data_IF_354096928305
#
_entry.id   IF_354096928305
#
_cell.length_a   1.000
_cell.length_b   1.000
_cell.length_c   1.000
_cell.angle_alpha   90.00
_cell.angle_beta   90.00
_cell.angle_gamma   90.00
#
_symmetry.space_group_name_H-M   'P 1'
#
loop_
_entity.id
_entity.type
_entity.pdbx_description
1 polymer ?
#
# COMPACT_ATOMS: atom_id res chain seq x y z
N UNK A 1 9.98 25.00 40.91
CA UNK A 1 10.60 24.01 39.98
C UNK A 1 10.75 24.16 38.52
N UNK A 2 11.48 24.14 38.00
CA UNK A 2 11.26 24.19 36.12
C UNK A 2 10.70 22.63 36.01
N UNK A 3 9.08 22.61 35.32
CA UNK A 3 8.61 21.10 35.05
C UNK A 3 9.72 20.95 33.70
N UNK A 4 10.17 19.79 33.90
CA UNK A 4 10.83 18.65 32.76
C UNK A 4 9.89 18.92 32.27
N UNK A 5 9.69 19.41 30.84
CA UNK A 5 8.77 19.47 30.08
C UNK A 5 9.00 18.13 29.16
N UNK A 6 8.47 16.83 29.05
CA UNK A 6 8.55 15.44 28.92
C UNK A 6 8.55 15.66 27.43
N UNK A 7 9.88 15.95 26.33
CA UNK A 7 10.05 16.07 25.39
C UNK A 7 10.34 14.77 24.97
N UNK A 8 9.48 14.24 23.51
CA UNK A 8 9.72 12.96 23.15
C UNK A 8 11.25 13.14 22.37
N UNK A 9 12.31 11.87 22.87
CA UNK A 9 14.08 11.76 22.31
C UNK A 9 13.92 11.82 20.61
N UNK A 10 14.12 12.79 20.15
CA UNK A 10 14.91 12.49 18.71
C UNK A 10 15.45 11.58 18.50
N UNK A 11 15.06 10.13 18.36
CA UNK A 11 15.87 9.44 18.16
C UNK A 11 15.85 8.77 16.34
N UNK A 12 15.27 9.33 15.84
CA UNK A 12 15.06 8.48 14.80
C UNK A 12 15.59 9.68 13.49
N UNK A 13 16.64 8.82 12.55
CA UNK A 13 17.33 9.57 11.76
C UNK A 13 16.54 9.01 10.28
N UNK A 14 17.12 9.92 9.48
CA UNK A 14 16.62 9.65 7.77
C UNK A 14 16.56 8.20 7.34
N UNK A 15 17.46 7.46 7.35
CA UNK A 15 17.44 6.32 6.91
C UNK A 15 16.21 5.69 8.11
N UNK A 16 15.66 5.81 9.12
CA UNK A 16 15.38 4.75 10.21
C UNK A 16 13.60 5.40 9.68
N UNK A 17 13.42 6.76 9.18
CA UNK A 17 12.15 7.14 8.59
C UNK A 17 12.17 7.11 7.18
N UNK A 18 12.68 6.43 6.68
CA UNK A 18 12.48 5.87 5.26
C UNK A 18 11.99 4.65 4.92
N UNK A 19 12.66 4.30 6.05
CA UNK A 19 11.83 2.19 6.43
C UNK A 19 10.13 2.53 6.55
N UNK A 20 10.41 3.68 7.47
CA UNK A 20 9.12 3.72 8.28
C UNK A 20 7.93 4.23 6.98
N UNK A 21 8.45 5.06 6.45
CA UNK A 21 7.51 5.28 5.27
C UNK A 21 7.28 4.11 4.55
N UNK A 22 8.39 3.48 3.74
CA UNK A 22 8.59 2.38 3.05
C UNK A 22 7.37 1.45 3.55
N UNK A 23 7.81 1.09 4.90
CA UNK A 23 6.36 0.11 5.58
C UNK A 23 4.95 0.46 5.61
N UNK A 24 5.15 1.61 5.75
CA UNK A 24 3.73 2.22 5.58
C UNK A 24 3.05 2.29 4.91
N UNK A 25 3.91 2.47 3.33
CA UNK A 25 2.58 2.67 2.38
C UNK A 25 2.78 1.38 1.56
N UNK A 26 4.05 0.90 1.63
CA UNK A 26 3.94 -0.61 0.98
C UNK A 26 3.08 -1.73 1.76
N UNK A 27 2.23 -1.33 1.75
CA UNK A 27 1.00 -2.25 2.70
C UNK A 27 0.22 -3.25 1.98
N UNK A 28 -1.09 -3.77 2.22
CA UNK A 28 -1.78 -4.18 1.47
C UNK A 28 -2.27 -3.78 -0.05
N UNK A 29 -2.54 -2.35 0.11
CA UNK A 29 -3.45 -1.79 -1.00
C UNK A 29 -2.54 -2.33 -2.11
N UNK A 30 -1.38 -2.68 -2.55
CA UNK A 30 -0.80 -2.84 -3.87
C UNK A 30 -1.37 -4.38 -4.66
N UNK A 31 -1.60 -5.23 -3.15
CA UNK A 31 -2.15 -6.39 -4.00
C UNK A 31 -3.42 -6.54 -3.89
N UNK A 32 -4.24 -5.61 -3.31
CA UNK A 32 -6.05 -5.67 -3.77
C UNK A 32 -6.67 -3.99 -4.49
N UNK A 33 -5.74 -3.36 -4.48
CA UNK A 33 -6.30 -2.22 -5.49
C UNK A 33 -6.11 -2.29 -7.10
N UNK A 34 -5.07 -3.11 -7.94
CA UNK A 34 -5.26 -3.15 -8.64
C UNK A 34 -6.23 -3.80 -9.74
N UNK A 35 -7.25 -4.73 -8.94
CA UNK A 35 -8.46 -5.06 -9.41
C UNK A 35 -9.59 -3.89 -8.95
N UNK A 36 -9.40 -3.04 -8.10
CA UNK A 36 -10.59 -2.31 -7.68
C UNK A 36 -10.24 -0.95 -8.88
N UNK A 37 -9.02 -0.41 -9.21
CA UNK A 37 -8.83 0.58 -10.14
C UNK A 37 -9.38 -0.09 -11.50
N UNK A 38 -8.63 -1.20 -12.14
CA UNK A 38 -9.27 -1.85 -13.26
C UNK A 38 -10.56 -2.11 -13.79
N UNK A 39 -10.86 -2.05 -12.45
CA UNK A 39 -12.84 -2.98 -12.73
C UNK A 39 -13.29 -0.97 -12.88
N UNK A 40 -13.12 -0.24 -12.24
CA UNK A 40 -13.87 0.47 -12.23
C UNK A 40 -13.14 1.97 -13.09
N UNK A 41 -12.23 1.43 -14.12
CA UNK A 41 -11.20 2.05 -14.99
C UNK A 41 -12.58 1.41 -16.60
N UNK A 42 -13.02 0.61 -16.46
CA UNK A 42 -14.37 -0.10 -17.21
C UNK A 42 -13.13 -1.28 -18.04
N UNK A 43 -12.20 -1.44 -17.56
CA UNK A 43 -11.08 -2.53 -17.77
C UNK A 43 -10.30 -1.77 -19.06
N UNK A 44 -10.28 -0.61 -18.77
CA UNK A 44 -8.71 0.49 -19.70
C UNK A 44 -7.55 0.27 -18.98
N UNK A 45 -6.76 -0.35 -19.44
CA UNK A 45 -5.29 -0.45 -19.37
C UNK A 45 -4.70 0.86 -18.82
N UNK A 46 -4.92 1.76 -19.84
CA UNK A 46 -4.29 3.03 -20.12
C UNK A 46 -5.09 4.09 -18.93
N UNK A 47 -6.10 4.05 -19.08
CA UNK A 47 -7.04 4.79 -18.03
C UNK A 47 -6.31 4.35 -16.39
N UNK A 48 -6.31 3.23 -16.51
CA UNK A 48 -6.10 2.63 -14.98
C UNK A 48 -4.44 2.99 -15.09
N UNK A 49 -3.35 3.06 -15.69
CA UNK A 49 -2.19 3.49 -15.06
C UNK A 49 -2.10 4.52 -14.91
N UNK A 50 -3.21 5.62 -15.69
CA UNK A 50 -2.56 7.32 -15.73
C UNK A 50 -3.54 7.35 -14.09
N UNK A 51 -4.53 6.55 -13.89
CA UNK A 51 -5.05 6.84 -12.59
C UNK A 51 -4.31 6.37 -11.68
N UNK A 52 -2.84 5.17 -11.33
CA UNK A 52 -1.82 5.20 -10.71
C UNK A 52 -1.02 6.35 -10.58
N UNK A 53 -1.02 7.00 -11.43
CA UNK A 53 0.49 7.92 -12.04
C UNK A 53 -0.02 9.25 -10.96
N UNK A 54 -1.35 9.56 -11.53
CA UNK A 54 -2.47 10.61 -11.19
C UNK A 54 -2.31 10.80 -9.60
N UNK A 55 -2.75 9.56 -8.85
CA UNK A 55 -2.53 9.39 -7.47
C UNK A 55 -1.35 9.82 -6.63
N UNK A 56 -0.36 9.03 -7.57
CA UNK A 56 1.08 9.05 -7.53
C UNK A 56 1.53 10.54 -6.77
N UNK A 57 0.93 11.25 -7.87
CA UNK A 57 1.37 12.85 -7.82
C UNK A 57 0.37 13.36 -7.19
N UNK A 58 -0.73 13.08 -6.84
CA UNK A 58 -1.63 14.07 -5.75
C UNK A 58 -1.08 13.82 -4.27
N UNK A 59 -0.76 12.43 -4.06
CA UNK A 59 -0.18 11.92 -2.29
C UNK A 59 0.99 12.57 -2.36
N UNK A 60 2.25 12.83 -3.12
CA UNK A 60 2.92 13.69 -3.19
C UNK A 60 2.79 14.63 -2.70
N UNK A 61 1.96 15.83 -3.53
CA UNK A 61 1.56 17.23 -3.07
C UNK A 61 0.88 17.22 -2.12
N UNK A 62 0.17 15.86 -1.22
CA UNK A 62 -0.81 15.92 -0.39
C UNK A 62 0.27 15.53 0.68
N UNK A 63 1.47 15.04 0.43
CA UNK A 63 2.24 15.07 2.24
C UNK A 63 3.30 16.22 1.92
N UNK A 64 3.78 16.35 0.99
CA UNK A 64 4.26 17.79 1.10
C UNK A 64 3.88 18.91 1.61
N UNK A 65 2.27 19.21 1.45
CA UNK A 65 1.28 19.75 2.35
C UNK A 65 1.63 19.79 4.10
N UNK A 66 1.37 18.53 4.39
CA UNK A 66 0.95 18.15 5.28
C UNK A 66 2.35 17.93 6.09
N UNK A 67 3.68 18.01 5.33
CA UNK A 67 5.42 17.93 6.13
C UNK A 67 5.03 19.47 6.07
N UNK A 68 5.15 20.42 5.54
CA UNK A 68 4.90 21.74 6.25
C UNK A 68 4.44 22.24 7.42
N UNK A 69 3.25 21.90 7.36
CA UNK A 69 2.53 21.75 8.67
C UNK A 69 3.19 20.98 10.24
N UNK A 70 3.89 19.56 9.67
CA UNK A 70 4.69 19.28 10.57
C UNK A 70 5.62 19.73 10.93
N UNK A 71 6.64 20.66 9.74
CA UNK A 71 7.77 21.37 10.53
C UNK A 71 7.49 21.97 11.37
N UNK A 72 6.49 22.73 10.65
CA UNK A 72 5.80 24.42 11.08
C UNK A 72 5.75 23.95 12.77
N UNK A 73 5.02 23.03 12.77
CA UNK A 73 4.84 22.74 14.46
C UNK A 73 5.43 20.94 14.83
N UNK A 74 6.91 21.15 15.39
CA UNK A 74 7.29 19.82 15.21
C UNK A 74 6.71 19.64 16.61
N UNK A 75 5.35 18.89 16.96
CA UNK A 75 5.41 18.35 18.12
C UNK A 75 4.43 17.21 17.68
N UNK A 76 4.22 16.55 18.74
CA UNK A 76 3.13 15.09 18.27
C UNK A 76 1.83 16.01 18.70
N UNK A 77 1.43 15.09 17.10
CA UNK A 77 -0.40 15.97 17.19
C UNK A 77 -0.24 17.29 16.40
N UNK A 78 0.46 17.58 15.93
CA UNK A 78 0.75 19.11 14.93
C UNK A 78 -0.66 19.12 13.78
N UNK A 79 -1.09 18.03 13.70
CA UNK A 79 -2.10 18.58 12.86
C UNK A 79 -3.30 18.81 13.80
N UNK A 80 -3.61 18.37 15.13
CA UNK A 80 -4.84 18.79 15.66
C UNK A 80 -4.42 19.97 15.89
N UNK A 81 -3.29 20.43 16.70
CA UNK A 81 -2.92 21.66 16.95
C UNK A 81 -2.97 22.40 16.24
N UNK A 82 -2.50 22.46 14.74
CA UNK A 82 -2.83 23.19 13.47
C UNK A 82 -4.32 23.23 13.56
N UNK A 83 -4.92 22.55 13.38
CA UNK A 83 -6.60 22.51 13.48
C UNK A 83 -7.50 23.74 14.57
N UNK A 84 -7.10 23.38 15.77
CA UNK A 84 -7.36 24.46 16.69
C UNK A 84 -6.76 25.19 17.31
N UNK A 85 -5.56 25.59 16.43
CA UNK A 85 -5.31 27.17 16.09
C UNK A 85 -5.89 27.80 14.98
N UNK A 86 -6.07 27.46 14.41
CA UNK A 86 -6.76 28.09 13.03
C UNK A 86 -8.41 27.69 13.03
N UNK A 87 -8.87 27.06 13.23
CA UNK A 87 -10.66 26.38 13.39
C UNK A 87 -10.87 26.67 14.77
N UNK A 88 -10.09 26.86 15.22
CA UNK A 88 -10.90 26.77 16.61
C UNK A 88 -11.36 25.45 17.18
N UNK A 89 -11.89 25.38 18.77
CA UNK A 89 -11.91 24.22 19.43
C UNK A 89 -12.31 22.81 19.12
N UNK A 90 -13.67 23.63 18.86
CA UNK A 90 -14.95 22.31 17.97
C UNK A 90 -14.57 21.82 16.94
N UNK A 91 -13.98 22.50 16.04
CA UNK A 91 -13.29 21.69 14.77
C UNK A 91 -12.19 20.30 15.00
N UNK A 92 -11.46 21.06 15.87
CA UNK A 92 -10.23 20.00 16.25
C UNK A 92 -11.32 18.69 17.03
N UNK A 93 -12.16 19.29 18.26
CA UNK A 93 -12.65 18.27 18.76
C UNK A 93 -13.63 16.98 17.95
N UNK A 94 -13.84 17.77 16.74
CA UNK A 94 -14.58 16.90 15.74
C UNK A 94 -13.23 15.93 14.97
N UNK A 95 -12.26 16.79 14.56
CA UNK A 95 -11.43 15.74 13.89
C UNK A 95 -10.57 14.83 14.67
N UNK A 96 -10.58 15.13 15.74
CA UNK A 96 -9.98 14.01 16.80
C UNK A 96 -11.25 12.97 16.91
N UNK A 97 -12.43 13.01 17.33
CA UNK A 97 -13.46 12.59 17.14
C UNK A 97 -13.80 11.24 16.06
N UNK A 98 -13.58 11.95 14.53
CA UNK A 98 -13.17 11.25 13.68
C UNK A 98 -11.99 10.18 13.36
N UNK A 99 -10.94 10.69 13.84
CA UNK A 99 -9.83 9.65 13.82
C UNK A 99 -9.66 8.57 14.73
N UNK A 100 -10.88 8.94 16.10
CA UNK A 100 -10.91 7.78 17.17
C UNK A 100 -11.66 6.69 16.30
N UNK A 101 -12.41 6.84 15.28
CA UNK A 101 -13.23 5.58 15.17
C UNK A 101 -12.83 5.22 13.59
N UNK A 102 -12.37 5.89 12.58
CA UNK A 102 -11.63 5.70 11.84
C UNK A 102 -10.25 4.98 11.62
N UNK A 103 -9.19 5.45 12.70
CA UNK A 103 -8.32 4.14 12.99
C UNK A 103 -8.38 2.46 13.57
N UNK A 104 -9.47 2.17 14.31
CA UNK A 104 -9.62 1.34 14.56
C UNK A 104 -10.48 0.20 13.33
N UNK A 105 -10.83 1.11 12.62
CA UNK A 105 -11.97 0.64 11.51
C UNK A 105 -10.74 0.31 9.90
N UNK A 106 -9.51 1.25 9.72
CA UNK A 106 -8.84 0.83 8.94
C UNK A 106 -7.44 -0.62 9.54
N UNK A 107 -7.12 -0.64 10.93
CA UNK A 107 -6.71 -1.77 11.36
C UNK A 107 -8.01 -3.02 11.40
N UNK A 108 -8.82 -3.09 11.56
CA UNK A 108 -9.85 -3.88 11.09
C UNK A 108 -9.86 -4.34 10.37
N UNK A 109 -9.94 -3.82 8.62
CA UNK A 109 -10.11 -3.55 7.50
C UNK A 109 -8.83 -5.08 6.88
N UNK A 110 -7.56 -3.76 6.98
CA UNK A 110 -6.11 -4.09 7.20
C UNK A 110 -5.81 -5.84 7.52
N UNK A 111 -6.21 -6.42 8.42
CA UNK A 111 -6.18 -7.80 9.51
C UNK A 111 -7.29 -8.38 8.83
N UNK A 112 -8.73 -8.01 8.87
CA UNK A 112 -9.27 -8.55 7.87
C UNK A 112 -8.76 -9.31 6.23
N UNK A 113 -8.14 -8.37 5.27
CA UNK A 113 -7.54 -8.58 4.39
C UNK A 113 -6.72 -9.65 4.16
N UNK A 114 -5.70 -9.61 5.37
CA UNK A 114 -4.81 -10.15 5.79
C UNK A 114 -4.98 -11.62 5.69
N UNK A 115 -5.89 -12.11 6.84
CA UNK A 115 -6.80 -13.09 7.14
C UNK A 115 -7.62 -14.04 5.73
N UNK A 116 -8.12 -12.98 4.71
CA UNK A 116 -8.56 -13.58 3.82
C UNK A 116 -7.69 -13.91 2.86
N UNK A 117 -6.57 -13.39 2.66
CA UNK A 117 -5.37 -13.64 1.60
C UNK A 117 -4.59 -14.80 2.20
N UNK A 118 -4.41 -15.31 3.34
CA UNK A 118 -3.88 -16.53 4.38
C UNK A 118 -4.44 -17.73 4.22
N UNK A 119 -6.33 -17.38 4.34
CA UNK A 119 -7.09 -18.74 4.33
C UNK A 119 -7.66 -18.97 2.95
N UNK A 120 -7.68 -17.86 1.78
CA UNK A 120 -7.63 -18.35 0.35
C UNK A 120 -7.49 -19.40 -0.05
N UNK A 121 -5.90 -19.91 -0.04
CA UNK A 121 -5.32 -21.26 -0.71
C UNK A 121 -5.66 -22.57 -0.18
N UNK A 122 -5.92 -22.58 1.16
CA UNK A 122 -6.75 -23.45 1.19
C UNK A 122 -8.72 -23.75 1.29
N UNK A 123 -8.94 -23.35 0.02
CA UNK A 123 -10.05 -23.31 -0.44
C UNK A 123 -10.00 -22.92 -2.27
N UNK A 124 -9.38 -24.18 -2.32
CA UNK A 124 -8.90 -23.73 -3.90
C UNK A 124 -10.64 -23.83 -4.89
N UNK A 125 -10.67 -22.75 -5.54
CA UNK A 125 -12.17 -23.54 -6.11
C UNK A 125 -13.10 -22.61 -5.33
N UNK A 126 -13.20 -22.26 -4.08
CA UNK A 126 -14.52 -21.83 -3.43
C UNK A 126 -13.88 -20.44 -2.95
N UNK A 127 -15.21 -19.70 -2.33
CA UNK A 127 -15.57 -18.00 -1.67
C UNK A 127 -15.09 -18.80 -0.43
N UNK A 128 -13.62 -18.75 0.57
CA UNK A 128 -13.46 -19.09 1.70
C UNK A 128 -14.85 -18.92 2.34
N UNK A 129 -15.19 -18.85 3.79
CA UNK A 129 -16.62 -18.71 4.62
C UNK A 129 -15.84 -17.72 5.28
N UNK A 130 -16.78 -17.16 5.64
CA UNK A 130 -16.64 -15.58 6.47
C UNK A 130 -16.21 -15.81 8.12
N UNK A 131 -16.80 -16.90 8.54
CA UNK A 131 -16.73 -17.26 10.06
C UNK A 131 -15.14 -17.57 10.48
N UNK A 132 -14.24 -18.32 9.52
CA UNK A 132 -12.78 -18.57 9.75
C UNK A 132 -12.35 -17.31 9.18
N UNK A 133 -12.51 -16.55 7.91
CA UNK A 133 -11.90 -15.72 8.40
C UNK A 133 -12.33 -14.57 9.45
N UNK A 134 -12.97 -14.47 9.66
CA UNK A 134 -13.30 -13.44 10.85
C UNK A 134 -12.57 -14.21 12.36
N UNK A 135 -12.72 -15.04 12.51
CA UNK A 135 -11.84 -16.09 13.49
C UNK A 135 -10.24 -15.44 13.64
N UNK A 136 -9.70 -15.88 12.15
CA UNK A 136 -8.53 -15.94 11.98
C UNK A 136 -8.25 -14.22 12.16
N UNK A 137 -8.73 -13.05 11.53
CA UNK A 137 -8.82 -11.90 11.83
C UNK A 137 -8.54 -11.71 12.94
N UNK A 138 -9.44 -12.05 13.96
CA UNK A 138 -9.47 -11.95 15.73
C UNK A 138 -8.09 -12.18 16.16
N UNK A 139 -7.91 -13.47 16.12
CA UNK A 139 -6.66 -13.99 16.81
C UNK A 139 -5.50 -13.39 15.88
N UNK A 140 -4.92 -12.77 14.73
CA UNK A 140 -3.73 -12.04 14.49
C UNK A 140 -4.12 -10.36 15.16
N UNK A 141 -5.30 -9.78 15.31
CA UNK A 141 -5.39 -8.72 15.93
C UNK A 141 -5.16 -8.98 17.45
N UNK A 142 -5.26 -9.63 18.13
CA UNK A 142 -4.92 -9.76 19.36
C UNK A 142 -3.49 -10.56 19.61
N UNK A 143 -3.56 -11.59 18.93
CA UNK A 143 -1.75 -12.07 18.53
C UNK A 143 -0.55 -10.87 18.89
N UNK A 144 -1.36 -9.40 17.79
CA UNK A 144 -0.13 -8.20 17.77
C UNK A 144 -0.47 -7.51 18.82
N UNK A 145 -1.77 -7.16 19.13
CA UNK A 145 -2.01 -6.49 20.24
C UNK A 145 -0.94 -6.93 21.74
N UNK A 146 -1.08 -8.45 22.06
CA UNK A 146 -0.50 -8.85 22.80
C UNK A 146 1.28 -8.60 22.35
N UNK A 147 1.34 -8.79 21.60
CA UNK A 147 2.84 -8.89 20.80
C UNK A 147 3.59 -7.27 21.41
N UNK A 148 2.61 -5.80 20.94
CA UNK A 148 2.81 -5.26 21.08
C UNK A 148 2.71 -4.13 22.30
N UNK A 149 2.14 -5.25 23.30
CA UNK A 149 2.41 -4.83 25.00
C UNK A 149 3.45 -5.72 25.54
N UNK A 150 4.59 -6.72 24.72
CA UNK A 150 5.31 -6.89 25.46
C UNK A 150 6.82 -6.50 25.29
N UNK A 151 6.45 -5.04 24.16
CA UNK A 151 7.54 -4.10 23.83
C UNK A 151 7.57 -4.32 22.21
N UNK A 152 7.90 -2.33 22.41
CA UNK A 152 7.52 -1.55 20.89
C UNK A 152 8.88 -2.53 20.05
N UNK A 153 9.98 -2.88 20.20
CA UNK A 153 10.92 -2.95 19.71
C UNK A 153 11.15 -4.36 18.76
N UNK A 154 10.36 -5.68 19.48
CA UNK A 154 10.23 -6.64 19.01
C UNK A 154 9.23 -6.43 17.60
N UNK A 155 7.55 -5.37 17.81
CA UNK A 155 6.76 -5.18 16.76
C UNK A 155 7.90 -4.53 15.80
N UNK A 156 8.47 -3.58 15.81
CA UNK A 156 9.40 -2.79 15.40
C UNK A 156 10.13 -3.33 14.50
N UNK A 157 10.92 -4.60 14.19
CA UNK A 157 11.73 -5.43 13.72
C UNK A 157 11.32 -6.85 12.78
N UNK A 158 9.88 -7.00 13.63
CA UNK A 158 9.26 -7.78 12.82
C UNK A 158 8.07 -7.02 11.57
N UNK A 159 7.89 -5.41 11.71
CA UNK A 159 7.57 -4.34 10.70
C UNK A 159 8.77 -4.27 9.44
N UNK A 160 9.84 -4.28 9.96
CA UNK A 160 10.98 -4.03 9.36
C UNK A 160 10.93 -5.43 8.10
N UNK A 161 11.67 -6.91 8.84
CA UNK A 161 11.17 -7.84 8.07
C UNK A 161 9.89 -7.99 7.18
N UNK A 162 8.63 -8.03 7.50
CA UNK A 162 7.52 -7.63 6.77
C UNK A 162 8.04 -6.62 5.53
N UNK A 163 8.05 -5.55 5.74
CA UNK A 163 8.44 -4.55 4.94
C UNK A 163 9.59 -5.22 3.86
N UNK A 164 10.86 -5.50 4.04
CA UNK A 164 11.77 -5.70 3.18
C UNK A 164 11.24 -7.21 2.37
N UNK A 165 10.75 -8.20 3.29
CA UNK A 165 10.03 -9.40 2.23
C UNK A 165 8.89 -8.45 0.92
N UNK A 166 8.14 -7.68 1.69
CA UNK A 166 7.15 -7.43 0.47
C UNK A 166 7.70 -6.64 -0.54
N UNK A 167 8.85 -5.84 -0.26
CA UNK A 167 9.66 -5.47 -1.32
C UNK A 167 10.43 -6.15 -2.14
N UNK A 168 10.91 -7.42 -1.70
CA UNK A 168 11.98 -8.10 -2.20
C UNK A 168 10.49 -9.01 -3.59
N UNK A 169 9.47 -9.75 -3.24
CA UNK A 169 8.15 -9.64 -3.38
C UNK A 169 7.92 -8.72 -5.08
N UNK A 170 7.95 -7.35 -4.98
CA UNK A 170 7.06 -6.57 -5.48
C UNK A 170 8.22 -6.48 -6.64
N UNK A 171 9.99 -6.51 -6.34
CA UNK A 171 10.75 -6.22 -7.21
C UNK A 171 10.89 -7.33 -7.90
N UNK A 172 10.38 -8.32 -7.50
CA UNK A 172 10.66 -9.71 -8.63
C UNK A 172 9.16 -9.74 -9.36
N UNK A 173 8.03 -9.43 -8.99
CA UNK A 173 7.22 -9.68 -9.55
C UNK A 173 7.68 -8.51 -11.03
N UNK A 174 7.97 -7.06 -10.52
CA UNK A 174 8.43 -6.57 -11.38
C UNK A 174 9.67 -6.82 -12.55
N UNK A 175 10.42 -7.53 -12.26
CA UNK A 175 11.21 -7.80 -12.74
C UNK A 175 11.10 -8.95 -13.88
N UNK A 176 10.81 -9.75 -13.64
CA UNK A 176 9.90 -10.69 -14.18
C UNK A 176 9.01 -10.27 -15.32
N UNK A 177 8.17 -9.68 -15.10
CA UNK A 177 7.42 -8.75 -15.91
C UNK A 177 7.99 -8.34 -17.41
N UNK A 178 8.95 -7.32 -16.95
CA UNK A 178 9.60 -6.15 -17.20
C UNK A 178 10.71 -7.62 -18.58
N UNK A 179 10.93 -8.56 -18.06
CA UNK A 179 11.76 -9.81 -18.78
C UNK A 179 10.72 -10.40 -20.25
N UNK A 180 9.64 -10.72 -19.36
CA UNK A 180 8.43 -11.20 -20.20
C UNK A 180 7.81 -10.35 -21.56
N UNK A 181 8.16 -8.68 -21.44
CA UNK A 181 7.52 -7.72 -22.11
C UNK A 181 8.87 -8.08 -23.16
N UNK A 182 10.65 -8.14 -22.90
CA UNK A 182 11.18 -7.99 -23.51
C UNK A 182 11.43 -9.41 -24.17
N UNK A 183 11.14 -10.42 -24.19
CA UNK A 183 11.07 -11.75 -25.03
C UNK A 183 9.79 -11.78 -25.67
N UNK A 184 9.16 -10.61 -25.74
CA UNK A 184 8.30 -10.75 -27.37
C UNK A 184 7.14 -11.30 -27.51
N UNK A 185 6.85 -12.44 -26.90
CA UNK A 185 5.92 -12.88 -27.26
C UNK A 185 4.78 -12.03 -27.52
N UNK A 186 4.01 -12.03 -29.15
CA UNK A 186 3.21 -11.00 -29.46
C UNK A 186 1.52 -11.10 -28.66
N UNK A 187 1.30 -11.90 -27.93
CA UNK A 187 0.24 -12.16 -27.17
C UNK A 187 0.62 -10.91 -25.79
N UNK A 188 1.97 -10.58 -25.74
CA UNK A 188 1.57 -9.82 -24.42
C UNK A 188 2.03 -8.48 -24.87
N UNK A 189 2.23 -8.36 -26.26
CA UNK A 189 2.44 -6.81 -26.54
C UNK A 189 0.69 -5.96 -27.08
N UNK A 190 0.62 -7.43 -27.79
CA UNK A 190 -1.16 -7.10 -28.18
C UNK A 190 -1.92 -7.13 -26.84
N UNK A 191 -1.79 -6.93 -25.97
CA UNK A 191 -2.67 -6.72 -24.65
C UNK A 191 -2.63 -5.00 -24.14
N UNK A 192 -1.47 -4.71 -24.63
CA UNK A 192 -1.34 -3.18 -24.90
C UNK A 192 -1.75 -2.65 -25.87
N UNK A 193 -1.78 -3.41 -27.38
CA UNK A 193 -1.97 -2.42 -28.39
C UNK A 193 -3.94 -2.16 -28.27
N UNK A 194 -4.30 -2.95 -27.73
CA UNK A 194 -6.00 -3.05 -27.96
C UNK A 194 -6.37 -2.10 -26.13
N UNK A 195 -5.55 -1.11 -25.61
CA UNK A 195 -5.48 -1.04 -24.44
C UNK A 195 -6.39 0.77 -24.66
N UNK A 196 -5.97 1.24 -25.92
CA UNK A 196 -7.05 2.46 -25.84
C UNK A 196 -8.27 2.38 -26.27
N UNK A 197 -8.63 1.21 -27.07
CA UNK A 197 -9.86 0.93 -27.83
C UNK A 197 -11.06 0.41 -26.44
N UNK A 198 -10.80 0.66 -25.20
CA UNK A 198 -11.91 0.50 -24.52
C UNK A 198 -13.11 1.68 -24.21
N UNK A 199 -14.17 1.50 -24.19
CA UNK A 199 -15.23 2.50 -24.09
C UNK A 199 -14.60 3.40 -22.37
N UNK A 200 -14.69 4.63 -22.48
CA UNK A 200 -13.89 5.27 -21.58
C UNK A 200 -15.41 5.55 -20.27
N UNK A 201 -14.43 5.15 -19.26
CA UNK A 201 -15.06 5.01 -17.61
C UNK A 201 -16.22 6.43 -17.12
N UNK A 202 -17.32 6.63 -16.50
CA UNK A 202 -18.28 7.57 -16.29
C UNK A 202 -17.81 7.75 -14.90
N UNK A 203 -17.68 9.31 -15.28
CA UNK A 203 -17.34 9.84 -13.94
C UNK A 203 -17.10 9.45 -12.39
N UNK A 204 -17.81 9.05 -12.31
CA UNK A 204 -18.30 8.37 -10.33
C UNK A 204 -17.47 6.84 -10.68
N UNK A 205 -17.41 6.22 -12.20
CA UNK A 205 -16.52 5.01 -12.15
C UNK A 205 -15.04 5.44 -11.37
N UNK A 206 -14.61 6.93 -12.46
CA UNK A 206 -13.43 7.32 -12.21
C UNK A 206 -13.21 7.57 -11.05
N UNK A 207 -14.25 8.18 -10.41
CA UNK A 207 -13.72 8.50 -8.62
C UNK A 207 -13.57 7.55 -8.19
N UNK A 208 -14.34 6.39 -8.06
CA UNK A 208 -14.10 5.29 -7.09
C UNK A 208 -12.46 4.49 -7.77
N UNK A 209 -12.46 4.42 -8.89
CA UNK A 209 -10.58 3.99 -9.11
C UNK A 209 -9.87 5.00 -8.25
N UNK A 210 -9.81 6.52 -8.47
CA UNK A 210 -9.02 7.18 -7.52
C UNK A 210 -8.95 6.33 -6.20
N UNK A 211 -10.25 6.56 -5.72
CA UNK A 211 -10.47 6.09 -4.24
C UNK A 211 -9.65 4.58 -3.86
N UNK A 212 -9.62 3.98 -4.77
CA UNK A 212 -9.01 2.80 -4.63
C UNK A 212 -7.62 2.65 -4.78
N UNK A 213 -6.91 4.21 -5.66
CA UNK A 213 -5.61 3.86 -6.09
C UNK A 213 -5.33 4.76 -4.68
N UNK A 214 -5.39 6.02 -4.04
CA UNK A 214 -4.99 6.39 -3.18
C UNK A 214 -5.37 5.59 -2.16
N UNK A 215 -6.07 4.90 -1.87
CA UNK A 215 -5.56 3.84 -0.28
C UNK A 215 -4.69 2.91 -0.79
N UNK A 216 -4.01 2.70 -2.15
CA UNK A 216 -3.03 2.27 -2.00
C UNK A 216 -1.81 2.95 -1.59
N UNK A 217 -2.20 4.60 -1.94
CA UNK A 217 -0.62 5.17 -1.66
C UNK A 217 -0.85 6.09 -0.15
N UNK A 218 -1.66 5.46 0.95
CA UNK A 218 -1.91 5.65 2.14
C UNK A 218 -0.65 5.05 3.05
N UNK A 219 -0.26 5.80 3.47
CA UNK A 219 0.36 5.36 4.64
C UNK A 219 1.79 6.96 4.82
N UNK A 220 1.98 8.02 4.31
CA UNK A 220 2.97 8.95 4.17
C UNK A 220 2.12 9.83 5.29
N UNK A 221 1.77 9.88 6.10
CA UNK A 221 0.95 10.43 7.31
C UNK A 221 2.04 10.39 8.38
N UNK A 222 2.53 9.35 8.30
CA UNK A 222 3.05 8.47 9.46
C UNK A 222 4.57 9.60 9.97
N UNK A 223 5.18 9.84 9.25
CA UNK A 223 6.19 11.07 9.65
C UNK A 223 5.77 12.05 10.36
N UNK A 224 4.60 12.61 9.80
CA UNK A 224 4.50 14.01 10.55
C UNK A 224 3.95 13.73 11.59
N UNK A 225 2.74 12.37 11.73
CA UNK A 225 2.67 11.90 13.38
C UNK A 225 3.92 11.68 14.52
N UNK A 226 4.99 11.13 14.26
CA UNK A 226 6.36 11.07 14.91
C UNK A 226 7.54 12.20 14.49
N UNK A 227 7.03 13.67 13.67
CA UNK A 227 8.03 14.61 13.97
C UNK A 227 8.45 14.93 14.88
N UNK A 228 7.64 14.85 16.04
CA UNK A 228 9.02 15.09 17.32
C UNK A 228 9.91 14.09 17.91
N UNK A 229 10.08 13.16 16.81
CA UNK A 229 10.80 11.91 17.16
C UNK A 229 12.23 12.19 16.04
N UNK A 230 11.84 12.39 15.11
CA UNK A 230 12.68 12.60 14.26
C UNK A 230 13.66 13.55 14.30
N UNK A 231 14.63 13.06 14.15
CA UNK A 231 16.39 14.30 13.91
C UNK A 231 15.94 15.48 12.70
N UNK A 232 16.16 16.71 12.81
CA UNK A 232 16.27 17.50 12.11
C UNK A 232 14.92 17.63 11.15
N UNK A 233 13.42 17.40 11.51
CA UNK A 233 12.19 17.38 10.96
C UNK A 233 12.04 18.04 10.06
N UNK A 234 12.49 19.55 9.93
CA UNK A 234 12.51 20.28 8.96
C UNK A 234 13.19 20.27 7.51
N UNK A 235 14.33 18.86 7.84
CA UNK A 235 14.72 18.54 6.04
C UNK A 235 14.46 16.83 6.23
N UNK A 236 14.43 16.30 7.03
CA UNK A 236 14.55 14.88 6.86
C UNK A 236 13.11 14.11 6.42
N UNK A 237 11.72 15.32 7.16
CA UNK A 237 10.34 14.81 6.51
C UNK A 237 10.40 14.86 4.95
N UNK A 238 10.40 16.40 4.50
CA UNK A 238 10.49 16.67 3.15
C UNK A 238 11.37 15.80 2.25
N UNK A 239 12.74 15.53 2.65
CA UNK A 239 13.65 14.86 1.68
C UNK A 239 13.16 13.45 1.75
N UNK A 240 12.52 12.46 3.00
CA UNK A 240 11.98 11.59 2.95
C UNK A 240 10.66 11.36 2.21
N UNK A 241 9.91 12.43 2.10
CA UNK A 241 8.85 12.15 0.93
C UNK A 241 9.23 12.21 -0.42
N UNK A 242 10.05 13.00 -0.49
CA UNK A 242 10.40 13.23 -1.66
C UNK A 242 11.47 12.35 -2.87
N UNK A 243 11.84 11.18 -1.98
CA UNK A 243 12.54 10.28 -2.40
C UNK A 243 11.71 9.28 -1.96
N UNK A 244 11.06 8.94 -1.39
CA UNK A 244 10.73 7.95 -1.01
C UNK A 244 9.19 7.53 -2.01
N UNK A 245 8.36 8.67 -2.08
CA UNK A 245 7.17 8.30 -2.64
C UNK A 245 7.36 8.11 -3.97
N UNK A 246 8.24 9.35 -4.93
CA UNK A 246 8.42 8.75 -6.56
C UNK A 246 8.89 7.05 -6.77
N UNK A 247 9.70 6.55 -5.83
CA UNK A 247 10.35 5.38 -5.55
C UNK A 247 9.18 4.33 -5.79
N UNK A 248 8.36 4.62 -4.73
CA UNK A 248 6.77 3.36 -4.41
C UNK A 248 5.96 3.60 -5.85
N UNK A 249 5.80 5.15 -6.34
CA UNK A 249 5.20 4.97 -7.40
C UNK A 249 6.14 4.31 -8.35
N UNK A 250 7.04 4.43 -9.05
CA UNK A 250 7.44 3.64 -10.15
C UNK A 250 7.37 2.28 -9.33
N UNK A 251 7.45 1.65 -8.22
CA UNK A 251 7.36 0.14 -8.23
C UNK A 251 6.15 -0.23 -8.32
N UNK A 252 4.96 0.92 -7.99
CA UNK A 252 3.40 -0.03 -8.18
C UNK A 252 3.20 0.07 -9.75
N UNK A 253 3.68 1.12 -10.14
CA UNK A 253 3.66 1.17 -11.92
C UNK A 253 3.82 0.19 -12.34
N UNK A 254 5.37 -0.28 -11.67
CA UNK A 254 5.70 -1.33 -12.87
C UNK A 254 4.91 -2.79 -12.28
N UNK A 255 4.62 -2.88 -11.35
CA UNK A 255 3.90 -4.11 -10.65
C UNK A 255 2.38 -4.27 -11.36
N UNK A 256 2.04 -2.95 -11.55
CA UNK A 256 0.68 -2.76 -12.20
C UNK A 256 0.97 -3.68 -14.02
N UNK A 257 1.95 -3.07 -14.46
CA UNK A 257 2.65 -3.46 -15.85
C UNK A 257 2.63 -5.17 -16.24
N UNK A 258 3.21 -5.56 -14.81
CA UNK A 258 3.98 -7.20 -14.90
C UNK A 258 2.31 -7.78 -14.62
N UNK A 259 1.71 -7.39 -13.92
CA UNK A 259 0.14 -8.02 -14.03
C UNK A 259 -0.50 -8.23 -14.89
N UNK A 260 -0.56 -6.78 -16.02
CA UNK A 260 -1.01 -6.83 -17.03
C UNK A 260 -0.17 -7.66 -18.29
N UNK A 261 1.05 -7.72 -18.20
CA UNK A 261 1.88 -8.50 -19.03
C UNK A 261 1.47 -10.22 -18.98
N UNK A 262 1.47 -10.59 -17.79
CA UNK A 262 0.87 -12.07 -17.38
C UNK A 262 -0.75 -12.30 -17.66
N UNK A 263 -1.69 -11.57 -17.44
CA UNK A 263 -2.92 -11.97 -17.26
C UNK A 263 -3.84 -10.72 -17.74
N UNK A 264 -4.55 -10.94 -18.28
CA UNK A 264 -5.46 -10.41 -19.14
C UNK A 264 -6.46 -9.00 -18.12
N UNK A 265 -7.18 -8.23 -18.49
CA UNK A 265 -7.82 -7.55 -16.86
C UNK A 265 -9.24 -8.12 -16.67
N UNK A 266 -10.07 -8.75 -17.20
CA UNK A 266 -10.78 -9.86 -17.24
C UNK A 266 -10.46 -10.52 -16.07
N UNK A 267 -9.25 -11.04 -16.27
CA UNK A 267 -8.67 -12.61 -14.93
C UNK A 267 -8.22 -11.67 -13.99
N UNK A 268 -7.84 -10.27 -14.15
CA UNK A 268 -7.14 -9.37 -13.03
C UNK A 268 -8.69 -9.36 -12.20
N UNK A 269 -9.37 -8.67 -12.47
CA UNK A 269 -10.74 -8.49 -12.01
C UNK A 269 -11.96 -9.84 -12.03
N UNK A 270 -11.85 -10.73 -12.43
CA UNK A 270 -12.53 -11.94 -11.66
C UNK A 270 -11.62 -13.00 -10.49
N UNK A 271 -10.54 -12.87 -10.20
CA UNK A 271 -9.10 -13.58 -9.75
C UNK A 271 -9.13 -13.07 -8.72
N UNK A 272 -9.67 -11.69 -7.98
CA UNK A 272 -9.38 -10.99 -6.98
C UNK A 272 -8.09 -12.08 -6.52
N UNK A 273 -7.76 -11.95 -5.06
CA UNK A 273 -6.75 -12.50 -4.05
C UNK A 273 -5.90 -13.93 -4.90
N UNK A 274 -6.76 -14.58 -5.91
CA UNK A 274 -6.35 -15.44 -6.63
C UNK A 274 -5.64 -15.19 -7.76
N UNK A 275 -5.50 -13.64 -8.08
CA UNK A 275 -4.43 -12.97 -9.00
C UNK A 275 -3.09 -13.62 -9.47
N UNK A 276 -2.39 -13.66 -7.72
CA UNK A 276 -1.18 -13.33 -6.81
C UNK A 276 -0.80 -15.15 -7.12
N UNK A 277 -2.27 -16.01 -7.00
CA UNK A 277 -1.62 -17.41 -6.85
C UNK A 277 -1.62 -18.48 -8.14
N UNK A 278 -2.72 -17.19 -9.36
CA UNK A 278 -2.67 -17.68 -10.52
C UNK A 278 -0.77 -17.77 -10.68
N UNK A 279 -0.58 -16.18 -10.61
CA UNK A 279 0.70 -15.87 -11.40
C UNK A 279 1.94 -16.19 -10.73
N UNK A 280 1.64 -16.81 -9.14
CA UNK A 280 2.83 -18.12 -8.72
C UNK A 280 3.21 -19.19 -9.56
N UNK A 281 1.39 -19.92 -9.69
CA UNK A 281 1.71 -21.19 -10.26
C UNK A 281 1.67 -21.16 -11.70
N UNK A 282 1.32 -20.58 -12.30
CA UNK A 282 1.37 -20.76 -13.93
C UNK A 282 3.16 -20.57 -14.61
N UNK A 283 3.53 -20.03 -13.46
CA UNK A 283 4.70 -19.52 -13.99
C UNK A 283 6.06 -19.88 -12.79
N UNK A 284 5.97 -20.09 -11.89
CA UNK A 284 6.91 -20.69 -10.59
C UNK A 284 6.91 -22.52 -10.41
N UNK A 285 5.64 -23.07 -10.76
CA UNK A 285 5.29 -24.23 -10.60
C UNK A 285 5.18 -25.18 -11.80
N UNK A 286 4.94 -24.43 -13.30
CA UNK A 286 5.24 -24.77 -14.43
C UNK A 286 6.08 -24.41 -15.03
N UNK A 287 7.29 -23.86 -14.59
CA UNK A 287 8.71 -23.80 -15.06
C UNK A 287 9.41 -25.22 -14.28
N UNK A 288 8.82 -25.39 -13.44
CA UNK A 288 9.48 -26.45 -12.68
C UNK A 288 8.87 -27.76 -13.51
N UNK A 289 8.20 -28.07 -14.10
CA UNK A 289 7.47 -29.50 -14.51
C UNK A 289 7.72 -29.39 -15.62
N UNK A 290 8.06 -28.23 -16.77
CA UNK A 290 8.33 -28.32 -18.16
C UNK A 290 9.73 -28.80 -18.12
N UNK A 291 10.85 -28.09 -17.09
CA UNK A 291 11.92 -28.46 -17.39
C UNK A 291 12.50 -30.55 -17.25
N UNK A 292 11.66 -30.86 -16.35
CA UNK A 292 11.49 -32.07 -15.86
C UNK A 292 10.97 -33.38 -17.21
N UNK A 293 10.07 -32.83 -18.10
CA UNK A 293 9.83 -33.58 -19.12
C UNK A 293 10.28 -33.34 -20.71
N UNK A 294 11.43 -32.36 -20.76
CA UNK A 294 11.87 -31.88 -21.76
C UNK A 294 13.24 -32.73 -21.44
N UNK A 295 13.75 -33.37 -20.95
CA UNK A 295 15.10 -34.06 -20.54
C UNK A 295 14.90 -35.65 -20.48
N UNK A 296 13.96 -35.91 -21.17
CA UNK A 296 14.11 -37.55 -21.11
C UNK A 296 13.12 -37.72 -22.78
#
# INVERSE_FOLDING_TARGET
EKGKSMQLLRAIGFFRGNILIFSATIGAGIFVSPKGVLKYSSLNVAVSLSIWAACAVLTLISALSHAELGTTFPRSGAQYYFLKRSLGSSVAFLSLWIKLFTHPLRLATETLLLSTYTIQPFYAGCPAPELPKKCLALAILWSLGLLNTRGVQTVAWLQTISTVAKMTVLCFISLTGIVLLGIGKKENVARFENAFDAELPKVSQIAEAFLQGLFAYSGTSILNSIAGEIKNPGENIPKSLITVLPMVAVIYLLANVSYLAVLTPREIVSAGAFAIYIWMHSYIFVSDFDAIDSGS
#
